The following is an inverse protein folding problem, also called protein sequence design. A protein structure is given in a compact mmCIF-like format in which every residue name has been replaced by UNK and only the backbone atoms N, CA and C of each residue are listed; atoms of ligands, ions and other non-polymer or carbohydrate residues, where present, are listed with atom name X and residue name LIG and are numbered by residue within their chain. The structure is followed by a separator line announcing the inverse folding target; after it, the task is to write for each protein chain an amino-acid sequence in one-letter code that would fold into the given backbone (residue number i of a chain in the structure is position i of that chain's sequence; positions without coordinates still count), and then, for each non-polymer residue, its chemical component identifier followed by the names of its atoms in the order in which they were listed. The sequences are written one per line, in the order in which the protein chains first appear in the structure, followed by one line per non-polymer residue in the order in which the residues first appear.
data_IF_110307680207
#
_entry.id   IF_110307680207
#
_cell.length_a   1.000
_cell.length_b   1.000
_cell.length_c   1.000
_cell.angle_alpha   90.00
_cell.angle_beta   90.00
_cell.angle_gamma   90.00
#
_symmetry.space_group_name_H-M   'P 1'
#
loop_
_entity.id
_entity.type
_entity.pdbx_description
1 polymer ?
#
# COMPACT_ATOMS: atom_id res chain seq x y z
N UNK A 1 13.00 1.76 20.09
CA UNK A 1 12.01 1.60 20.40
C UNK A 1 12.25 0.89 21.71
N UNK A 2 11.54 1.04 22.62
CA UNK A 2 11.47 -0.13 23.77
C UNK A 2 10.43 -0.13 24.69
N UNK A 3 10.00 -1.05 25.77
CA UNK A 3 8.53 -1.18 26.16
C UNK A 3 7.85 -0.15 27.04
N UNK A 4 8.91 0.72 26.78
CA UNK A 4 8.01 2.22 27.15
C UNK A 4 7.04 2.99 26.47
N UNK A 5 7.72 2.47 25.25
CA UNK A 5 6.98 3.71 23.99
C UNK A 5 5.94 2.82 23.50
N UNK A 6 5.15 1.42 24.06
CA UNK A 6 4.44 0.43 23.30
C UNK A 6 2.95 0.89 24.44
N UNK A 7 2.00 1.31 23.31
CA UNK A 7 0.70 1.54 23.85
C UNK A 7 -0.10 0.98 23.58
N UNK A 8 -1.40 0.92 24.42
CA UNK A 8 -2.74 -0.11 23.37
C UNK A 8 -3.15 0.84 21.96
N UNK A 9 -3.05 0.27 21.08
CA UNK A 9 -3.31 1.03 19.40
C UNK A 9 -5.31 0.88 19.70
N UNK A 10 -5.50 2.40 19.24
CA UNK A 10 -6.94 2.22 18.55
C UNK A 10 -7.62 0.88 18.09
N UNK A 11 -8.71 0.90 17.85
CA UNK A 11 -9.87 0.39 16.98
C UNK A 11 -9.56 -1.45 16.55
N UNK A 12 -8.82 -1.61 17.92
CA UNK A 12 -8.78 -3.17 18.23
C UNK A 12 -7.32 -3.54 17.60
N UNK A 13 -6.46 -2.35 16.92
CA UNK A 13 -5.18 -2.87 16.10
C UNK A 13 -4.40 -3.56 17.60
N UNK A 14 -4.22 -3.62 18.33
CA UNK A 14 -3.73 -4.52 19.32
C UNK A 14 -2.58 -3.22 20.03
N UNK A 15 -1.14 -3.74 20.60
CA UNK A 15 -0.15 -2.96 20.79
C UNK A 15 0.22 -1.86 19.69
N UNK A 16 0.53 -0.51 19.85
CA UNK A 16 1.48 0.05 18.53
C UNK A 16 2.57 0.75 19.50
N UNK A 17 3.46 1.24 18.79
CA UNK A 17 4.56 2.23 19.04
C UNK A 17 4.85 2.85 18.06
N UNK A 18 5.66 4.37 18.16
CA UNK A 18 6.22 5.13 17.58
C UNK A 18 5.01 5.63 16.41
N UNK A 19 6.02 6.88 15.99
CA UNK A 19 5.30 7.86 15.55
C UNK A 19 5.38 8.22 13.45
N UNK A 20 6.52 7.06 12.84
CA UNK A 20 7.12 6.74 12.13
C UNK A 20 7.69 5.58 11.78
N UNK A 21 7.49 4.99 10.18
CA UNK A 21 8.10 3.85 10.37
C UNK A 21 8.55 3.74 8.90
N UNK A 22 9.87 3.08 8.63
CA UNK A 22 10.38 2.89 7.34
C UNK A 22 11.02 1.54 7.00
N UNK A 23 10.72 0.52 6.05
CA UNK A 23 10.60 -0.87 5.74
C UNK A 23 10.80 -0.86 4.27
N UNK A 24 11.56 -2.07 4.10
CA UNK A 24 12.21 -2.37 3.18
C UNK A 24 11.75 -3.82 3.13
N UNK A 25 11.02 -4.45 2.11
CA UNK A 25 10.68 -5.47 1.36
C UNK A 25 11.51 -6.28 0.24
N UNK A 26 11.38 -7.46 0.05
CA UNK A 26 11.66 -7.97 -0.37
C UNK A 26 10.94 -9.42 -0.95
N UNK A 27 10.31 -9.17 -2.65
CA UNK A 27 9.32 -10.45 -2.98
C UNK A 27 10.22 -10.88 -3.70
N UNK A 28 9.36 -12.45 -4.17
CA UNK A 28 10.26 -14.13 -4.30
C UNK A 28 10.64 -13.78 -5.80
N UNK A 29 9.95 -12.61 -6.41
CA UNK A 29 10.86 -12.27 -8.08
C UNK A 29 11.73 -11.66 -7.71
N UNK A 30 12.43 -11.23 -7.02
CA UNK A 30 13.50 -10.19 -6.58
C UNK A 30 12.95 -8.88 -6.91
N UNK A 31 11.85 -8.41 -6.80
CA UNK A 31 11.39 -6.89 -6.65
C UNK A 31 11.43 -6.63 -5.35
N UNK A 32 12.40 -5.44 -5.24
CA UNK A 32 12.16 -4.83 -3.83
C UNK A 32 11.03 -3.64 -3.27
N UNK A 33 10.28 -3.58 -2.43
CA UNK A 33 9.65 -2.19 -2.09
C UNK A 33 10.23 -1.90 -1.17
N UNK A 34 9.38 -0.38 -1.08
CA UNK A 34 10.06 0.53 0.24
C UNK A 34 8.85 1.49 0.48
N UNK A 35 8.73 0.98 2.14
CA UNK A 35 7.39 1.89 2.63
C UNK A 35 7.62 2.71 3.60
N UNK A 36 7.25 3.87 4.26
CA UNK A 36 7.23 4.74 4.73
C UNK A 36 6.05 5.52 5.22
N UNK A 37 6.15 5.83 5.95
CA UNK A 37 4.98 6.35 6.53
C UNK A 37 5.43 6.86 7.98
N UNK A 38 4.59 8.57 8.25
CA UNK A 38 4.58 9.41 9.65
C UNK A 38 3.87 9.96 9.99
N UNK A 39 3.57 9.88 11.48
CA UNK A 39 2.37 10.47 11.54
C UNK A 39 2.49 12.13 11.83
N UNK A 40 1.66 12.90 11.09
CA UNK A 40 1.73 14.09 11.06
C UNK A 40 2.34 14.87 9.93
N UNK A 41 2.84 14.23 8.97
CA UNK A 41 3.49 14.70 8.55
C UNK A 41 3.65 15.64 7.16
N UNK A 42 2.42 16.04 7.52
CA UNK A 42 1.63 17.34 6.52
C UNK A 42 1.52 17.42 5.34
N UNK A 43 1.23 18.41 4.61
CA UNK A 43 1.12 17.89 3.15
C UNK A 43 0.06 18.61 3.16
N UNK A 44 -0.67 19.14 1.53
CA UNK A 44 -2.03 19.85 1.17
C UNK A 44 -1.70 19.43 -0.19
N UNK A 45 -2.09 19.08 -1.35
CA UNK A 45 -2.71 17.72 -0.75
C UNK A 45 -1.33 16.90 -0.23
N UNK A 46 -1.69 15.50 0.43
CA UNK A 46 -1.10 15.19 1.12
C UNK A 46 -0.21 13.58 -0.37
N UNK A 47 0.85 13.39 0.64
CA UNK A 47 1.29 12.34 -0.29
C UNK A 47 1.30 10.78 -0.15
N UNK A 48 0.24 10.09 0.14
CA UNK A 48 -0.03 9.27 0.26
C UNK A 48 -0.02 8.63 -1.15
N UNK A 49 0.23 7.41 -1.57
CA UNK A 49 0.38 6.84 -3.17
C UNK A 49 1.23 6.04 -3.15
N UNK A 50 1.50 5.36 -4.47
CA UNK A 50 2.06 4.01 -4.36
C UNK A 50 3.13 4.41 -5.58
N UNK A 51 4.17 4.50 -5.93
CA UNK A 51 4.87 4.54 -6.85
C UNK A 51 5.50 3.10 -7.47
N UNK A 52 5.38 2.55 -8.69
CA UNK A 52 6.16 1.69 -9.81
C UNK A 52 7.33 2.02 -10.16
N UNK A 53 8.22 1.77 -10.32
CA UNK A 53 9.50 1.41 -11.14
C UNK A 53 9.89 0.68 -11.75
N UNK A 54 9.67 0.59 -13.36
CA UNK A 54 9.80 -0.82 -14.63
C UNK A 54 10.94 0.10 -14.96
N UNK A 55 11.08 -1.08 -15.95
CA UNK A 55 12.21 -1.21 -16.74
C UNK A 55 11.82 -0.45 -18.27
N UNK A 56 10.75 0.22 -18.39
CA UNK A 56 9.86 1.27 -19.42
C UNK A 56 9.42 2.01 -18.97
N UNK A 57 9.35 2.51 -17.46
CA UNK A 57 8.97 3.67 -17.17
C UNK A 57 8.55 3.59 -15.83
N UNK A 58 7.46 4.42 -15.51
CA UNK A 58 7.29 5.08 -14.22
C UNK A 58 5.68 4.61 -14.08
N UNK A 59 5.29 4.51 -13.31
CA UNK A 59 3.60 4.60 -12.61
C UNK A 59 3.71 5.14 -11.38
N UNK A 60 3.06 6.29 -11.32
CA UNK A 60 2.46 7.52 -9.81
C UNK A 60 1.12 7.21 -9.98
N UNK A 61 0.73 6.46 -8.92
CA UNK A 61 -0.37 6.40 -8.69
C UNK A 61 -0.73 7.22 -6.99
N UNK A 62 -2.18 7.90 -7.23
CA UNK A 62 -2.61 8.57 -5.87
C UNK A 62 -2.94 7.76 -5.18
N UNK A 63 -3.22 7.53 -3.74
CA UNK A 63 -4.69 7.21 -2.94
C UNK A 63 -6.04 7.05 -3.44
N UNK A 64 -6.88 6.63 -3.78
CA UNK A 64 -8.10 6.89 -3.38
C UNK A 64 -8.69 6.20 -4.74
N UNK A 65 -10.41 5.96 -4.47
CA UNK A 65 -11.02 5.70 -5.71
C UNK A 65 -11.33 6.51 -7.27
N UNK A 66 -10.99 6.17 -7.89
CA UNK A 66 -11.44 6.91 -9.57
C UNK A 66 -10.39 7.87 -9.44
N UNK A 67 -9.42 7.60 -8.57
CA UNK A 67 -8.05 8.87 -8.48
C UNK A 67 -7.32 8.22 -9.75
N UNK A 68 -6.79 9.48 -10.72
CA UNK A 68 -5.81 9.24 -11.56
C UNK A 68 -4.41 8.47 -11.49
N UNK A 69 -3.96 7.66 -12.17
CA UNK A 69 -2.82 6.88 -11.94
C UNK A 69 -2.11 7.47 -13.37
N UNK A 70 -0.61 7.78 -13.10
CA UNK A 70 0.03 8.26 -13.79
C UNK A 70 1.37 7.63 -14.52
N UNK A 71 1.80 7.44 -16.09
CA UNK A 71 2.89 7.08 -16.61
C UNK A 71 3.23 7.48 -17.07
N UNK A 72 4.80 7.49 -16.80
CA UNK A 72 6.06 8.56 -17.47
C UNK A 72 6.30 7.18 -18.15
N UNK A 73 6.46 6.98 -19.55
CA UNK A 73 7.22 5.73 -20.60
C UNK A 73 8.80 6.04 -20.74
N UNK A 74 9.65 6.82 -19.83
CA UNK A 74 11.04 6.58 -19.81
C UNK A 74 11.70 5.94 -18.55
N UNK A 75 12.70 4.68 -19.39
CA UNK A 75 13.38 3.51 -18.83
C UNK A 75 14.47 4.04 -18.06
N UNK A 76 15.05 5.14 -18.09
CA UNK A 76 15.61 6.41 -17.50
C UNK A 76 14.89 7.42 -16.19
N UNK A 77 13.94 7.09 -16.06
CA UNK A 77 12.96 7.41 -15.20
C UNK A 77 12.82 9.02 -15.05
N UNK A 78 12.99 9.67 -16.21
CA UNK A 78 12.85 11.05 -16.54
C UNK A 78 14.25 11.64 -16.35
N UNK A 79 15.25 10.99 -16.39
CA UNK A 79 16.16 11.76 -16.68
C UNK A 79 17.37 11.69 -18.03
N UNK A 80 15.62 11.37 -19.34
CA UNK A 80 15.87 11.74 -20.54
C UNK A 80 15.34 12.68 -21.34
N UNK A 81 16.07 13.62 -22.19
CA UNK A 81 16.28 14.68 -23.25
C UNK A 81 14.86 14.36 -23.61
N UNK A 82 14.19 13.09 -24.32
CA UNK A 82 13.01 13.02 -24.91
C UNK A 82 11.92 12.03 -23.72
N UNK A 83 11.76 12.57 -22.07
CA UNK A 83 11.22 12.08 -21.30
C UNK A 83 9.62 12.53 -21.76
N UNK A 84 9.26 11.22 -22.09
CA UNK A 84 7.63 11.02 -22.38
C UNK A 84 6.80 12.13 -21.23
N UNK A 85 5.99 13.02 -21.55
CA UNK A 85 4.58 13.36 -20.86
C UNK A 85 3.99 12.25 -19.57
N UNK A 86 4.25 12.88 -18.58
CA UNK A 86 3.20 12.15 -18.21
C UNK A 86 1.87 11.75 -18.65
N UNK A 87 1.31 10.69 -18.54
CA UNK A 87 0.04 10.37 -19.42
C UNK A 87 -0.92 9.41 -18.06
N UNK A 88 -2.28 10.01 -17.88
CA UNK A 88 -3.12 9.29 -17.10
C UNK A 88 -3.23 8.01 -17.71
N UNK A 89 -3.64 7.19 -16.39
CA UNK A 89 -4.36 5.98 -16.81
C UNK A 89 -5.47 5.81 -15.77
N UNK A 90 -6.54 5.70 -16.73
CA UNK A 90 -8.30 5.66 -16.20
C UNK A 90 -8.42 4.58 -16.31
N UNK A 91 -9.81 4.36 -15.71
CA UNK A 91 -10.19 2.82 -15.78
C UNK A 91 -10.69 2.81 -17.71
N UNK A 92 -10.74 3.64 -18.19
CA UNK A 92 -10.62 3.25 -20.39
C UNK A 92 -9.43 3.60 -21.10
N UNK A 93 -8.27 3.46 -19.86
CA UNK A 93 -7.15 3.41 -20.69
C UNK A 93 -6.03 4.22 -20.52
N UNK A 94 -4.57 4.43 -21.17
CA UNK A 94 -3.64 5.66 -20.87
C UNK A 94 -4.45 6.39 -21.97
N UNK A 95 -4.44 7.53 -21.15
CA UNK A 95 -4.82 8.58 -22.08
C UNK A 95 -6.25 8.93 -22.30
N UNK A 96 -6.80 7.61 -21.73
CA UNK A 96 -8.78 8.04 -21.94
C UNK A 96 -8.85 9.02 -21.03
N UNK A 97 -10.05 9.38 -21.33
CA UNK A 97 -11.05 9.96 -20.18
C UNK A 97 -11.26 9.46 -19.36
N UNK A 98 -11.65 9.10 -17.74
CA UNK A 98 -11.78 8.63 -16.81
C UNK A 98 -13.42 8.35 -16.46
N UNK A 99 -14.03 7.25 -17.30
CA UNK A 99 -15.71 7.35 -16.99
C UNK A 99 -15.90 7.26 -15.82
N UNK A 100 -15.73 7.13 -14.91
CA UNK A 100 -16.36 6.67 -13.58
C UNK A 100 -16.47 7.95 -13.07
N UNK A 101 -17.01 8.73 -12.43
CA UNK A 101 -17.59 10.04 -12.26
C UNK A 101 -17.59 10.58 -10.53
N UNK A 102 -17.28 9.36 -9.88
CA UNK A 102 -17.71 9.54 -8.32
C UNK A 102 -16.45 8.62 -7.92
N UNK A 103 -15.71 9.75 -6.92
CA UNK A 103 -14.38 9.55 -6.64
C UNK A 103 -14.61 9.08 -5.31
N UNK A 104 -13.26 9.37 -4.71
CA UNK A 104 -13.06 9.30 -2.61
C UNK A 104 -14.37 7.77 -2.04
N UNK A 105 -14.33 8.17 -0.73
CA UNK A 105 -15.30 7.29 0.26
C UNK A 105 -16.49 6.84 -0.56
N UNK A 106 -17.20 8.23 -0.85
CA UNK A 106 -18.74 8.09 -1.60
C UNK A 106 -18.71 6.96 -2.83
N UNK A 107 -17.37 6.66 -3.82
CA UNK A 107 -17.18 6.09 -4.90
C UNK A 107 -16.85 4.62 -4.34
N UNK A 108 -15.74 4.89 -3.38
CA UNK A 108 -14.85 3.55 -3.19
C UNK A 108 -15.60 2.31 -2.26
N UNK A 109 -16.31 2.68 -1.27
CA UNK A 109 -17.32 2.36 -0.46
C UNK A 109 -18.56 1.28 -0.96
N UNK A 110 -19.11 1.76 -1.89
CA UNK A 110 -20.15 1.33 -2.24
C UNK A 110 -19.74 0.34 -3.82
N UNK A 111 -18.64 0.96 -4.16
CA UNK A 111 -18.05 -0.40 -5.31
C UNK A 111 -17.52 -1.45 -4.10
N UNK A 112 -16.74 -1.50 -2.81
CA UNK A 112 -16.38 -2.61 -2.26
C UNK A 112 -17.56 -3.24 -1.73
N UNK A 113 -18.64 -2.90 -1.10
CA UNK A 113 -19.80 -3.68 -0.85
C UNK A 113 -20.38 -4.43 -2.16
N UNK A 114 -20.76 -3.57 -3.30
CA UNK A 114 -20.92 -4.29 -4.47
C UNK A 114 -20.34 -5.63 -4.69
N UNK A 115 -19.04 -5.44 -4.57
CA UNK A 115 -18.01 -6.88 -5.11
C UNK A 115 -18.09 -7.68 -4.23
N UNK A 116 -18.48 -7.53 -2.57
CA UNK A 116 -18.41 -8.57 -1.77
C UNK A 116 -20.02 -8.90 -1.84
N UNK A 117 -20.71 -8.67 -2.19
CA UNK A 117 -22.11 -8.88 -2.24
C UNK A 117 -22.19 -10.05 -3.32
N UNK A 118 -21.79 -9.28 -4.80
CA UNK A 118 -21.44 -10.13 -5.92
C UNK A 118 -20.58 -11.39 -5.54
N UNK A 119 -19.79 -11.06 -4.93
CA UNK A 119 -19.19 -12.38 -4.66
C UNK A 119 -19.48 -13.67 -3.77
N UNK A 120 -20.53 -13.32 -3.16
CA UNK A 120 -21.63 -14.19 -2.31
C UNK A 120 -22.55 -14.65 -3.00
N UNK A 121 -22.99 -14.15 -4.32
CA UNK A 121 -24.16 -14.17 -5.37
C UNK A 121 -23.43 -15.46 -5.88
N UNK A 122 -21.98 -15.27 -6.79
CA UNK A 122 -21.41 -15.88 -8.01
C UNK A 122 -20.79 -17.16 -6.98
N UNK A 123 -20.73 -17.49 -5.69
CA UNK A 123 -19.55 -18.04 -5.18
C UNK A 123 -18.33 -18.23 -5.32
N UNK A 124 -17.47 -16.98 -5.30
CA UNK A 124 -16.67 -16.55 -5.82
C UNK A 124 -15.75 -15.66 -5.02
N UNK A 125 -14.60 -15.63 -4.75
CA UNK A 125 -13.73 -14.83 -3.60
C UNK A 125 -14.25 -13.27 -4.16
N UNK A 126 -13.74 -12.31 -3.03
CA UNK A 126 -14.01 -10.70 -3.22
C UNK A 126 -12.35 -10.60 -3.84
N UNK A 127 -12.88 -9.27 -4.86
CA UNK A 127 -11.25 -8.65 -5.10
C UNK A 127 -10.25 -8.14 -4.58
N UNK A 128 -10.66 -8.12 -3.26
CA UNK A 128 -9.93 -7.84 -1.69
C UNK A 128 -10.30 -9.14 -0.65
N UNK A 129 -9.63 -10.09 -0.95
CA UNK A 129 -10.57 -11.46 -0.30
C UNK A 129 -9.62 -11.27 1.25
N UNK A 130 -9.67 -12.43 2.47
CA UNK A 130 -9.27 -12.76 3.50
C UNK A 130 -7.84 -13.14 3.55
N UNK A 131 -7.36 -13.69 1.85
CA UNK A 131 -5.53 -13.61 2.36
C UNK A 131 -4.94 -12.53 1.50
N UNK A 132 -5.67 -11.20 1.00
CA UNK A 132 -4.93 -10.24 0.61
C UNK A 132 -5.07 -9.23 2.14
N UNK A 133 -6.27 -9.68 3.00
CA UNK A 133 -5.80 -9.07 4.03
C UNK A 133 -5.13 -9.20 5.17
N UNK A 134 -4.99 -10.88 5.16
CA UNK A 134 -4.07 -11.86 6.25
C UNK A 134 -2.48 -11.16 5.70
N UNK A 135 -2.05 -11.03 4.74
CA UNK A 135 -0.47 -10.28 3.74
C UNK A 135 -0.61 -9.27 4.27
N UNK A 136 -1.51 -8.25 4.14
CA UNK A 136 -0.84 -6.85 4.52
C UNK A 136 -1.26 -6.64 6.15
N UNK A 137 -1.88 -7.11 6.71
CA UNK A 137 -1.34 -7.66 8.08
C UNK A 137 0.03 -8.57 8.22
N UNK A 138 0.10 -9.17 8.29
CA UNK A 138 2.00 -10.08 8.12
C UNK A 138 2.62 -8.83 7.61
N UNK A 139 2.70 -8.43 6.75
CA UNK A 139 3.75 -7.18 6.57
C UNK A 139 3.59 -5.79 7.17
N UNK A 140 1.94 -5.53 8.09
CA UNK A 140 3.19 -4.51 8.96
C UNK A 140 3.72 -5.44 10.14
N UNK A 141 3.00 -6.42 10.85
CA UNK A 141 3.90 -7.13 11.83
C UNK A 141 4.99 -7.48 11.54
N UNK A 142 5.56 -7.96 10.48
CA UNK A 142 6.70 -8.15 10.10
C UNK A 142 7.76 -6.78 10.30
N UNK A 143 7.03 -5.84 9.95
CA UNK A 143 8.35 -4.67 10.63
C UNK A 143 8.42 -4.46 11.80
N UNK A 144 7.36 -4.60 13.03
CA UNK A 144 7.67 -4.46 14.29
C UNK A 144 8.69 -6.11 14.84
N UNK A 145 8.47 -6.77 14.12
CA UNK A 145 9.21 -8.12 13.93
C UNK A 145 10.49 -7.77 14.01
N UNK A 146 11.07 -7.35 12.66
CA UNK A 146 12.10 -6.83 12.24
C UNK A 146 12.96 -6.15 13.06
N UNK A 147 11.99 -4.58 13.50
CA UNK A 147 12.80 -3.76 14.95
C UNK A 147 12.69 -4.20 16.08
N UNK A 148 12.00 -5.45 16.76
CA UNK A 148 12.57 -6.26 17.88
C UNK A 148 13.18 -7.23 17.78
N UNK A 149 13.75 -7.76 16.71
CA UNK A 149 14.48 -8.22 16.48
C UNK A 149 15.85 -8.42 15.74
N UNK A 150 16.14 -6.67 15.73
CA UNK A 150 16.96 -5.79 15.11
C UNK A 150 17.77 -6.62 13.86
N UNK A 151 16.80 -6.93 13.21
CA UNK A 151 17.47 -7.89 11.54
C UNK A 151 16.69 -8.11 10.79
N UNK A 152 16.71 -8.69 9.81
CA UNK A 152 15.48 -8.67 8.46
C UNK A 152 14.80 -10.60 8.93
N UNK A 153 13.76 -10.12 8.43
CA UNK A 153 12.31 -11.09 9.00
C UNK A 153 12.31 -11.91 7.85
N UNK A 154 11.63 -13.63 7.63
CA UNK A 154 11.05 -14.38 6.40
C UNK A 154 9.81 -14.03 7.00
N UNK A 155 9.28 -13.94 5.99
CA UNK A 155 7.73 -14.15 5.57
C UNK A 155 7.27 -15.26 5.26
N UNK A 156 6.34 -15.93 5.19
CA UNK A 156 5.54 -15.97 6.62
C UNK A 156 6.33 -16.04 8.08
N UNK A 157 6.16 -15.10 9.01
CA UNK A 157 6.13 -15.00 10.42
C UNK A 157 6.22 -15.88 11.22
N UNK A 158 7.02 -16.31 11.88
CA UNK A 158 7.59 -17.09 12.80
C UNK A 158 6.74 -17.16 13.89
N UNK A 159 6.66 -15.65 14.44
CA UNK A 159 5.98 -15.17 15.27
C UNK A 159 4.99 -15.16 15.28
N UNK A 160 3.96 -15.34 16.15
CA UNK A 160 2.10 -15.83 15.96
C UNK A 160 1.45 -14.60 16.89
N UNK A 161 2.24 -13.72 17.57
CA UNK A 161 2.02 -13.01 18.39
C UNK A 161 2.21 -11.59 17.73
N UNK A 162 1.45 -11.05 18.46
CA UNK A 162 1.50 -9.43 18.28
C UNK A 162 3.46 -9.04 18.36
N UNK A 163 4.29 -8.47 17.46
CA UNK A 163 5.97 -8.34 18.30
C UNK A 163 5.45 -7.29 19.35
N UNK A 164 5.29 -7.02 19.32
CA UNK A 164 5.17 -5.62 20.18
C UNK A 164 4.95 -5.43 21.92
N UNK A 165 3.75 -6.81 21.64
CA UNK A 165 4.03 -7.66 23.17
C UNK A 165 4.83 -8.36 23.45
N UNK A 166 5.55 -8.64 23.03
CA UNK A 166 7.06 -9.29 23.29
C UNK A 166 8.21 -8.25 23.74
N UNK A 167 8.39 -7.03 23.07
CA UNK A 167 8.96 -6.48 23.99
C UNK A 167 9.98 -6.05 25.41
#
# INVERSE_FOLDING_TARGET
MTREHVQPGNEGLGPLAGDRVDAMYRFQNGISGYFSSQKGAGGSPNRFGLRIFGSKGIIDHTSGYANPAFLMKDARWGLSQDAGAWKSITSAGVGQPEPITVSGYEGGNPAAARDLIESIEQDRQPKCSMHHARGAIEMVLAVFESHRLNAPVAMPLACKENPLGAL
#
